data_IF_994927153652
#
_entry.id   IF_994927153652
#
_cell.length_a   1.000
_cell.length_b   1.000
_cell.length_c   1.000
_cell.angle_alpha   90.00
_cell.angle_beta   90.00
_cell.angle_gamma   90.00
#
_symmetry.space_group_name_H-M   'P 1'
#
loop_
_entity.id
_entity.type
_entity.pdbx_description
1 polymer ?
#
# COMPACT_ATOMS: atom_id res chain seq x y z
N UNK A 1 12.85 -11.36 18.03
CA UNK A 1 12.80 -12.43 18.25
C UNK A 1 12.89 -13.51 16.97
N UNK A 2 13.07 -15.17 17.23
CA UNK A 2 13.22 -16.25 16.13
C UNK A 2 11.40 -15.92 15.36
N UNK A 3 10.25 -15.58 16.14
CA UNK A 3 9.00 -15.79 15.85
C UNK A 3 8.13 -14.74 15.79
N UNK A 4 7.19 -13.85 15.01
CA UNK A 4 6.75 -12.74 15.00
C UNK A 4 5.97 -12.85 14.33
N UNK A 5 4.58 -11.87 14.76
CA UNK A 5 3.54 -11.68 13.83
C UNK A 5 4.01 -9.80 13.21
N UNK A 6 3.99 -10.19 11.84
CA UNK A 6 3.96 -8.71 11.23
C UNK A 6 3.81 -8.82 10.02
N UNK A 7 3.20 -7.13 10.16
CA UNK A 7 2.19 -6.57 9.09
C UNK A 7 2.94 -5.39 8.42
N UNK A 8 3.13 -5.71 7.03
CA UNK A 8 3.67 -4.64 6.17
C UNK A 8 2.54 -4.09 5.05
N UNK A 9 2.81 -2.68 5.59
CA UNK A 9 1.78 -1.87 4.83
C UNK A 9 2.19 -1.20 3.96
N UNK A 10 2.23 -1.44 2.39
CA UNK A 10 2.82 -0.66 1.45
C UNK A 10 1.80 0.16 0.56
N UNK A 11 2.18 1.63 0.56
CA UNK A 11 1.15 2.57 -0.08
C UNK A 11 1.48 2.62 -1.32
N UNK A 12 0.47 2.20 -2.33
CA UNK A 12 0.35 2.28 -3.82
C UNK A 12 0.18 3.95 -4.17
N UNK A 13 1.25 4.74 -4.56
CA UNK A 13 0.87 6.09 -4.94
C UNK A 13 1.58 5.93 -6.46
N UNK A 14 0.87 7.18 -7.48
CA UNK A 14 1.70 7.61 -8.73
C UNK A 14 2.90 6.89 -8.69
N UNK A 15 3.91 7.91 -7.68
CA UNK A 15 4.95 7.67 -8.09
C UNK A 15 6.04 6.56 -8.03
N UNK A 16 4.55 5.48 -7.71
CA UNK A 16 5.84 3.90 -7.83
C UNK A 16 5.76 3.53 -9.07
N UNK A 17 5.25 4.11 -10.26
CA UNK A 17 5.14 4.12 -11.74
C UNK A 17 6.26 4.88 -12.30
N UNK A 18 6.83 5.96 -11.55
CA UNK A 18 7.78 6.83 -12.06
C UNK A 18 9.61 5.87 -11.72
N UNK A 19 10.67 6.18 -12.90
CA UNK A 19 12.06 5.88 -12.57
C UNK A 19 12.71 6.59 -11.96
N UNK A 20 13.38 6.27 -11.02
CA UNK A 20 14.42 6.05 -10.05
C UNK A 20 15.70 6.73 -10.94
N UNK A 21 16.70 7.84 -10.30
CA UNK A 21 17.74 7.93 -10.66
C UNK A 21 18.45 6.88 -11.87
N UNK A 22 18.19 5.72 -11.59
CA UNK A 22 19.01 4.54 -12.32
C UNK A 22 18.29 4.07 -12.92
N UNK A 23 17.42 4.28 -13.02
CA UNK A 23 16.01 3.56 -14.33
C UNK A 23 15.75 2.58 -13.72
N UNK A 24 15.08 2.32 -12.52
CA UNK A 24 14.22 0.94 -12.02
C UNK A 24 13.17 2.41 -11.71
N UNK A 25 11.82 1.45 -12.02
CA UNK A 25 10.70 2.00 -11.04
C UNK A 25 10.74 1.87 -9.71
N UNK A 26 10.16 2.80 -9.21
CA UNK A 26 10.27 2.74 -7.69
C UNK A 26 9.53 1.01 -6.79
N UNK A 27 8.69 1.03 -7.76
CA UNK A 27 7.72 -0.13 -7.62
C UNK A 27 8.95 -1.60 -7.19
N UNK A 28 9.66 -1.68 -8.34
CA UNK A 28 10.10 -2.52 -8.78
C UNK A 28 11.54 -2.40 -7.10
N UNK A 29 11.80 -1.54 -7.34
CA UNK A 29 12.92 -1.43 -5.88
C UNK A 29 12.58 -1.54 -4.66
N UNK A 30 11.09 -1.34 -4.66
CA UNK A 30 10.40 -2.11 -2.95
C UNK A 30 10.54 -3.30 -2.97
N UNK A 31 10.18 -3.87 -3.81
CA UNK A 31 9.25 -5.21 -3.83
C UNK A 31 10.55 -6.50 -4.46
N UNK A 32 11.44 -5.85 -5.55
CA UNK A 32 12.67 -7.12 -5.69
C UNK A 32 13.77 -6.35 -5.19
N UNK A 33 14.04 -5.05 -4.52
CA UNK A 33 15.18 -4.65 -3.97
C UNK A 33 14.80 -4.98 -2.08
N UNK A 34 14.17 -4.26 -1.54
CA UNK A 34 13.86 -4.11 -0.18
C UNK A 34 13.22 -5.26 0.42
N UNK A 35 12.10 -6.12 -0.61
CA UNK A 35 11.26 -7.17 0.90
C UNK A 35 11.77 -8.43 -0.14
N UNK A 36 12.74 -8.25 -0.71
CA UNK A 36 13.61 -9.47 -1.70
C UNK A 36 14.66 -9.45 -0.89
N UNK A 37 15.20 -8.60 -0.17
CA UNK A 37 16.72 -8.70 0.83
C UNK A 37 16.41 -8.84 2.06
N UNK A 38 14.77 -8.31 2.62
CA UNK A 38 14.38 -8.63 3.99
C UNK A 38 14.14 -10.21 4.35
N UNK A 39 13.40 -10.79 3.12
CA UNK A 39 13.12 -12.14 3.89
C UNK A 39 14.34 -13.28 3.13
N UNK A 40 15.19 -12.64 2.19
CA UNK A 40 16.93 -13.52 2.69
C UNK A 40 17.25 -13.42 3.61
N UNK A 41 17.51 -12.18 4.51
CA UNK A 41 18.10 -11.83 5.74
C UNK A 41 17.11 -12.84 6.51
N UNK A 42 15.91 -12.50 6.47
CA UNK A 42 15.10 -13.72 8.07
C UNK A 42 15.61 -15.32 7.67
N UNK A 43 15.63 -15.44 6.51
CA UNK A 43 15.87 -16.75 6.05
C UNK A 43 17.10 -17.20 6.87
N UNK A 44 18.37 -16.50 6.40
CA UNK A 44 19.84 -16.91 6.84
C UNK A 44 19.60 -16.63 8.41
N UNK A 45 18.88 -16.35 8.93
CA UNK A 45 18.83 -15.71 10.52
C UNK A 45 18.18 -16.80 10.95
N UNK A 46 17.48 -17.91 10.28
CA UNK A 46 16.56 -19.19 11.13
C UNK A 46 15.47 -18.49 11.41
N UNK A 47 14.50 -17.29 10.98
CA UNK A 47 13.66 -16.48 11.88
C UNK A 47 12.29 -17.22 10.93
N UNK A 48 11.08 -17.66 11.79
CA UNK A 48 9.94 -18.06 11.17
C UNK A 48 8.81 -16.75 11.53
N UNK A 49 8.49 -15.96 10.51
CA UNK A 49 7.50 -14.91 10.96
C UNK A 49 6.04 -15.09 10.23
N UNK A 50 5.05 -14.55 10.94
CA UNK A 50 3.76 -15.00 10.01
C UNK A 50 3.61 -13.54 9.83
N UNK A 51 3.47 -13.57 7.91
CA UNK A 51 3.70 -11.91 7.52
C UNK A 51 2.15 -11.65 6.68
N UNK A 52 2.20 -10.62 7.18
CA UNK A 52 0.43 -10.01 6.60
C UNK A 52 1.26 -9.12 5.66
N UNK A 53 1.06 -9.16 4.17
CA UNK A 53 0.78 -7.57 3.32
C UNK A 53 0.09 -7.15 2.97
N UNK A 54 -0.38 -5.71 3.56
CA UNK A 54 -1.41 -4.73 3.20
C UNK A 54 -1.33 -3.87 1.87
N UNK A 55 -1.46 -3.57 0.92
CA UNK A 55 -1.44 -2.70 -0.13
C UNK A 55 -2.80 -1.79 0.12
N UNK A 56 -2.28 -0.54 0.28
CA UNK A 56 -3.46 0.68 0.72
C UNK A 56 -2.93 1.70 -0.44
N UNK A 57 -4.07 2.48 -1.22
CA UNK A 57 -4.07 3.53 -1.81
C UNK A 57 -4.73 4.71 -1.46
N UNK A 58 -5.24 5.87 -1.62
CA UNK A 58 -5.94 7.45 -1.88
C UNK A 58 -6.39 7.50 -3.21
N UNK A 59 -7.43 7.51 -3.14
CA UNK A 59 -8.45 8.10 -4.67
C UNK A 59 -8.59 9.14 -4.56
N UNK A 60 -8.40 10.32 -5.07
CA UNK A 60 -9.23 11.62 -5.10
C UNK A 60 -10.03 11.70 -6.05
N UNK A 61 -11.32 12.41 -5.78
CA UNK A 61 -12.18 12.82 -6.73
C UNK A 61 -12.29 14.23 -6.86
N UNK A 62 -12.24 14.29 -8.16
CA UNK A 62 -12.75 15.94 -8.29
C UNK A 62 -14.12 16.30 -8.72
N UNK A 63 -14.61 16.90 -7.34
CA UNK A 63 -16.25 17.02 -7.02
C UNK A 63 -16.29 18.48 -6.25
N UNK A 64 -17.61 18.99 -6.52
CA UNK A 64 -17.68 20.79 -5.72
C UNK A 64 -18.43 20.21 -4.36
N UNK A 65 -19.87 18.75 -4.45
CA UNK A 65 -20.72 18.83 -3.70
C UNK A 65 -20.71 17.22 -3.46
N UNK A 66 -21.43 16.84 -2.70
CA UNK A 66 -21.48 15.36 -2.29
C UNK A 66 -22.64 14.68 -3.24
N UNK A 67 -23.64 15.39 -3.66
CA UNK A 67 -24.39 15.24 -4.01
C UNK A 67 -24.18 14.43 -6.07
N UNK A 68 -22.91 15.14 -6.39
CA UNK A 68 -22.36 14.39 -7.92
C UNK A 68 -22.10 13.20 -7.85
N UNK A 69 -22.44 12.55 -6.30
CA UNK A 69 -21.45 11.39 -6.61
C UNK A 69 -22.89 10.04 -6.55
N UNK A 70 -22.85 8.99 -7.12
CA UNK A 70 -24.08 8.22 -7.19
C UNK A 70 -23.71 7.61 -5.61
N UNK A 71 -25.52 7.20 -5.01
CA UNK A 71 -25.83 7.34 -3.66
C UNK A 71 -24.85 6.01 -2.96
N UNK A 72 -24.57 4.72 -3.91
CA UNK A 72 -23.86 3.78 -2.97
C UNK A 72 -22.53 4.28 -2.42
N UNK A 73 -22.08 5.38 -3.51
CA UNK A 73 -20.10 5.45 -3.53
C UNK A 73 -20.44 6.62 -2.21
N UNK A 74 -21.55 7.25 -2.11
CA UNK A 74 -21.76 8.56 -0.76
C UNK A 74 -21.14 7.72 0.76
N UNK A 75 -21.65 6.85 0.36
CA UNK A 75 -21.42 6.01 2.12
C UNK A 75 -19.76 5.49 2.19
N UNK A 76 -19.08 5.50 1.32
CA UNK A 76 -17.39 5.33 1.49
C UNK A 76 -17.10 6.57 0.92
N UNK A 77 -17.11 7.33 1.05
CA UNK A 77 -16.74 8.57 0.58
C UNK A 77 -16.38 9.90 1.94
N UNK A 78 -15.14 9.79 1.93
CA UNK A 78 -14.55 11.00 3.12
C UNK A 78 -14.05 12.37 2.62
N UNK A 79 -13.89 13.38 3.48
CA UNK A 79 -13.40 14.64 2.52
C UNK A 79 -12.12 15.03 3.86
N UNK A 80 -11.31 15.41 3.05
CA UNK A 80 -9.86 16.08 4.12
C UNK A 80 -10.01 17.17 4.60
N UNK A 81 -8.68 17.49 4.99
CA UNK A 81 -8.93 18.81 5.87
C UNK A 81 -8.92 20.04 4.79
N UNK A 82 -8.71 19.97 3.30
CA UNK A 82 -8.81 20.59 2.08
C UNK A 82 -10.29 20.64 1.65
N UNK A 83 -11.87 20.07 2.38
CA UNK A 83 -12.19 19.77 1.45
C UNK A 83 -12.38 18.68 0.22
N UNK A 84 -11.16 18.04 0.09
CA UNK A 84 -11.32 16.95 -1.05
C UNK A 84 -12.00 15.79 -0.93
N UNK A 85 -13.37 15.34 -1.51
CA UNK A 85 -13.38 14.19 -1.49
C UNK A 85 -12.12 12.91 -1.72
N UNK A 86 -11.99 11.66 -1.19
CA UNK A 86 -11.20 11.00 -1.34
C UNK A 86 -12.33 9.46 -0.97
N UNK A 87 -11.46 8.31 -1.41
CA UNK A 87 -11.93 6.51 -0.88
C UNK A 87 -10.18 6.03 -0.52
N UNK A 88 -10.21 5.72 -0.17
CA UNK A 88 -9.46 5.00 1.08
C UNK A 88 -9.56 3.60 0.53
N UNK A 89 -8.39 3.14 -0.33
CA UNK A 89 -8.56 1.39 -0.72
C UNK A 89 -7.75 0.35 0.01
N UNK A 90 -7.89 -0.94 0.27
CA UNK A 90 -6.95 -1.84 0.90
C UNK A 90 -7.12 -2.93 0.59
N UNK A 91 -6.58 -3.46 0.13
CA UNK A 91 -6.16 -5.17 -0.44
C UNK A 91 -4.87 -5.43 0.36
N UNK A 92 -5.23 -6.80 0.93
CA UNK A 92 -4.60 -8.04 1.42
C UNK A 92 -3.60 -8.82 0.26
N UNK A 93 -2.61 -8.35 -0.24
CA UNK A 93 -1.84 -9.22 -0.80
C UNK A 93 -1.17 -10.54 -0.23
N UNK A 94 -0.60 -10.56 0.61
CA UNK A 94 -0.46 -12.08 1.48
C UNK A 94 -0.61 -11.96 2.95
N UNK A 95 -1.54 -13.05 3.11
CA UNK A 95 -2.46 -13.65 4.53
C UNK A 95 -1.28 -14.85 5.00
N UNK A 96 -0.57 -14.71 6.08
CA UNK A 96 -0.28 -16.55 7.17
C UNK A 96 0.37 -17.28 5.90
N UNK A 97 1.52 -16.52 5.35
CA UNK A 97 2.92 -17.54 5.09
C UNK A 97 3.49 -17.58 6.05
#
# INVERSE_FOLDING_TARGET
>A
SSTSMVYLFIQMSCEMWDFDIHGDLYFEKAVNGFLADLFQKWKKNGSNHEVTIVLFSRTFYKATSLEEFPTEMKKCLQQDYRGRFYEDFYRVAVQNE
#
